data_IF_442623815416
#
_entry.id   IF_442623815416
#
_cell.length_a   1.000
_cell.length_b   1.000
_cell.length_c   1.000
_cell.angle_alpha   90.00
_cell.angle_beta   90.00
_cell.angle_gamma   90.00
#
_symmetry.space_group_name_H-M   'P 1'
#
loop_
_entity.id
_entity.type
_entity.pdbx_description
1 polymer ?
#
# COMPACT_ATOMS: atom_id res chain seq x y z
N UNK A 1 -3.27 -18.76 -2.40
CA UNK A 1 -2.75 -17.12 -2.35
C UNK A 1 -1.71 -17.41 -1.10
N UNK A 2 -0.35 -16.72 -1.44
CA UNK A 2 0.84 -16.48 -0.73
C UNK A 2 0.79 -15.30 0.13
N UNK A 3 1.10 -15.17 1.61
CA UNK A 3 0.70 -14.44 2.40
C UNK A 3 1.63 -13.22 1.97
N UNK A 4 2.62 -13.52 1.31
CA UNK A 4 3.74 -12.19 0.94
C UNK A 4 3.19 -11.93 -0.14
N UNK A 5 2.62 -12.31 -1.16
CA UNK A 5 1.24 -11.70 -2.14
C UNK A 5 0.61 -11.19 -1.93
N UNK A 6 -0.26 -11.03 -0.87
CA UNK A 6 -1.32 -10.77 -0.48
C UNK A 6 -1.15 -9.18 0.55
N UNK A 7 0.46 -9.62 1.16
CA UNK A 7 1.08 -8.32 1.53
C UNK A 7 1.92 -7.29 0.91
N UNK A 8 2.27 -7.63 0.06
CA UNK A 8 3.10 -6.97 -1.36
C UNK A 8 1.82 -6.69 -2.20
N UNK A 9 0.99 -5.10 -2.57
CA UNK A 9 0.18 -5.20 -3.39
C UNK A 9 1.25 -4.78 -4.62
N UNK A 10 0.97 -3.73 -4.80
CA UNK A 10 1.62 -3.52 -6.30
C UNK A 10 3.02 -2.66 -6.25
N UNK A 11 3.95 -3.28 -5.39
CA UNK A 11 5.29 -3.24 -4.78
C UNK A 11 6.28 -3.11 -5.54
N UNK A 12 7.16 -1.97 -5.88
CA UNK A 12 7.82 -1.57 -6.45
C UNK A 12 9.71 -1.33 -6.14
N UNK A 13 10.43 -2.42 -6.93
CA UNK A 13 11.76 -2.44 -6.29
C UNK A 13 12.61 -1.16 -6.84
N UNK A 14 13.18 -0.21 -5.90
CA UNK A 14 14.07 1.26 -6.50
C UNK A 14 15.02 1.03 -6.09
N UNK A 15 16.04 1.63 -7.27
CA UNK A 15 17.58 1.63 -7.23
C UNK A 15 17.46 3.60 -7.16
N UNK A 16 18.59 3.58 -6.00
CA UNK A 16 19.37 5.00 -5.59
C UNK A 16 20.76 4.83 -5.82
N UNK A 17 21.63 5.81 -6.64
CA UNK A 17 22.68 6.13 -6.34
C UNK A 17 23.42 7.05 -5.76
N UNK A 18 24.36 6.52 -5.08
CA UNK A 18 25.32 7.66 -3.91
C UNK A 18 26.69 7.62 -4.85
N UNK A 19 27.30 9.00 -4.58
CA UNK A 19 28.43 9.35 -4.89
C UNK A 19 28.40 10.93 -4.59
N UNK A 20 29.85 11.56 -5.44
CA UNK A 20 30.45 12.59 -5.38
C UNK A 20 30.01 13.44 -6.98
N UNK A 21 29.53 14.39 -6.57
CA UNK A 21 29.17 15.69 -7.77
C UNK A 21 30.33 16.39 -7.95
N UNK A 22 31.09 16.79 -8.94
CA UNK A 22 31.85 17.76 -9.13
C UNK A 22 31.47 18.74 -10.63
N UNK A 23 31.61 20.25 -10.04
CA UNK A 23 31.77 21.08 -10.90
C UNK A 23 32.91 21.56 -12.38
N UNK A 24 32.63 20.75 -12.85
CA UNK A 24 33.93 20.99 -14.32
C UNK A 24 33.95 22.74 -15.08
N UNK A 25 34.80 23.23 -15.12
CA UNK A 25 35.40 25.03 -15.28
C UNK A 25 34.52 25.10 -16.26
N UNK A 26 33.68 24.43 -17.41
CA UNK A 26 32.92 24.40 -18.07
C UNK A 26 31.37 24.44 -18.11
N UNK A 27 31.40 24.74 -16.98
CA UNK A 27 29.70 24.45 -15.80
C UNK A 27 29.12 23.40 -16.53
N UNK A 28 29.33 22.01 -16.46
CA UNK A 28 29.37 20.75 -16.97
C UNK A 28 29.58 20.03 -15.33
N UNK A 29 28.49 19.42 -15.12
CA UNK A 29 28.72 18.67 -14.08
C UNK A 29 29.30 16.90 -14.28
N UNK A 30 29.71 16.84 -13.30
CA UNK A 30 30.62 15.17 -13.12
C UNK A 30 30.01 14.39 -12.24
N UNK A 31 29.24 13.63 -12.42
CA UNK A 31 28.99 12.38 -10.93
C UNK A 31 29.84 11.40 -11.40
N UNK A 32 30.48 10.71 -10.07
CA UNK A 32 31.17 9.42 -9.66
C UNK A 32 30.54 9.22 -8.48
N UNK A 33 29.57 7.98 -9.55
CA UNK A 33 28.76 7.05 -8.58
C UNK A 33 29.84 6.01 -7.66
N UNK A 34 29.69 5.98 -6.74
CA UNK A 34 30.46 4.80 -5.53
C UNK A 34 29.57 3.72 -5.07
N UNK A 35 28.33 3.93 -4.48
CA UNK A 35 27.50 3.02 -3.95
C UNK A 35 25.77 3.01 -4.72
N UNK A 36 25.03 1.65 -4.85
CA UNK A 36 24.37 1.33 -5.06
C UNK A 36 22.97 1.05 -4.28
N UNK A 37 22.24 1.96 -3.66
CA UNK A 37 20.77 1.56 -2.89
C UNK A 37 19.92 0.64 -3.45
N UNK A 38 19.14 -0.35 -2.89
CA UNK A 38 18.30 -0.95 -3.52
C UNK A 38 16.93 -1.12 -2.33
N UNK A 39 16.06 -1.08 -2.68
CA UNK A 39 14.96 -0.62 -1.47
C UNK A 39 13.23 -1.11 -2.12
N UNK A 40 12.60 -2.14 -1.14
CA UNK A 40 11.35 -1.81 -1.86
C UNK A 40 10.78 -0.64 -1.33
N UNK A 41 9.53 -0.53 -2.05
CA UNK A 41 8.63 0.66 -2.32
C UNK A 41 6.84 0.20 -2.54
N UNK A 42 5.85 0.06 -1.40
CA UNK A 42 4.93 -0.39 -1.44
C UNK A 42 3.64 0.54 -1.22
N UNK A 43 2.85 1.05 -2.05
CA UNK A 43 1.33 1.77 -1.27
C UNK A 43 0.24 1.60 -1.40
N UNK A 44 -0.52 1.96 -0.58
CA UNK A 44 -1.39 1.52 0.04
C UNK A 44 -2.33 2.77 0.16
N UNK A 45 -3.13 2.86 -0.97
CA UNK A 45 -4.04 4.01 -1.49
C UNK A 45 -5.36 3.23 -1.47
N UNK A 46 -6.68 3.90 -0.36
CA UNK A 46 -8.13 3.23 0.04
C UNK A 46 -8.83 4.06 -0.90
N UNK A 47 -8.26 4.57 -2.00
CA UNK A 47 -9.22 5.61 -3.05
C UNK A 47 -9.59 4.62 -3.89
N UNK A 48 -11.45 5.00 -4.40
CA UNK A 48 -11.53 4.86 -5.34
C UNK A 48 -11.35 5.97 -7.03
N UNK A 49 -10.25 5.21 -7.78
CA UNK A 49 -10.09 6.28 -8.91
C UNK A 49 -11.25 6.56 -10.29
N UNK A 50 -11.21 6.99 -10.67
CA UNK A 50 -12.44 7.26 -12.19
C UNK A 50 -12.98 5.62 -12.58
N UNK A 51 -12.64 4.88 -11.47
CA UNK A 51 -13.70 3.38 -11.74
C UNK A 51 -15.01 3.36 -11.46
N UNK A 52 -15.85 2.77 -11.98
CA UNK A 52 -16.63 2.54 -12.13
C UNK A 52 -17.31 1.53 -11.05
N UNK A 53 -16.23 0.83 -10.46
CA UNK A 53 -16.56 -0.38 -9.16
C UNK A 53 -15.24 -0.17 -8.32
N UNK A 54 -15.83 0.12 -7.36
CA UNK A 54 -14.78 0.00 -5.97
C UNK A 54 -14.00 -1.35 -5.56
N UNK A 55 -12.96 -0.67 -5.59
CA UNK A 55 -12.05 -2.29 -5.28
C UNK A 55 -12.25 -2.82 -4.15
N UNK A 56 -12.12 -4.61 -4.05
CA UNK A 56 -12.39 -5.18 -2.82
C UNK A 56 -11.39 -4.96 -2.02
N UNK A 57 -11.37 -5.11 -0.70
CA UNK A 57 -10.61 -5.07 0.61
C UNK A 57 -10.61 -6.29 1.13
N UNK A 58 -10.96 -7.25 0.62
CA UNK A 58 -11.34 -8.44 1.46
C UNK A 58 -12.59 -8.72 1.90
N UNK A 59 -12.57 -10.00 2.65
CA UNK A 59 -13.79 -10.50 3.18
C UNK A 59 -13.73 -10.78 4.64
N UNK A 60 -14.70 -9.71 5.44
CA UNK A 60 -14.16 -9.56 7.02
C UNK A 60 -16.15 -10.11 7.52
N UNK A 61 -15.46 -10.73 8.82
CA UNK A 61 -16.69 -11.28 9.40
C UNK A 61 -16.22 -11.04 10.75
N UNK A 62 -16.87 -11.25 12.29
CA UNK A 62 -16.46 -10.76 13.35
C UNK A 62 -15.25 -11.45 13.87
N UNK A 63 -14.89 -12.42 13.47
CA UNK A 63 -13.48 -13.01 14.38
C UNK A 63 -12.20 -12.77 13.04
N UNK A 64 -12.63 -11.53 11.82
CA UNK A 64 -11.51 -11.19 11.04
C UNK A 64 -11.78 -11.38 9.95
N UNK A 65 -10.68 -12.33 8.69
CA UNK A 65 -10.67 -12.47 7.58
C UNK A 65 -11.82 -14.00 7.36
N UNK A 66 -12.50 -13.64 6.62
CA UNK A 66 -13.51 -14.61 6.18
C UNK A 66 -14.34 -15.20 5.06
N UNK A 67 -13.49 -15.19 4.11
CA UNK A 67 -14.26 -15.42 2.82
C UNK A 67 -15.18 -17.13 2.45
N UNK A 68 -16.21 -16.91 2.76
CA UNK A 68 -17.11 -18.12 2.17
C UNK A 68 -18.25 -17.24 1.45
N UNK A 69 -19.34 -18.61 1.28
CA UNK A 69 -20.38 -17.99 0.35
C UNK A 69 -21.56 -17.07 0.66
N UNK A 70 -21.78 -16.56 2.06
CA UNK A 70 -22.52 -15.88 2.82
C UNK A 70 -22.32 -14.39 2.83
N UNK A 71 -21.08 -13.91 1.83
CA UNK A 71 -20.68 -12.52 1.93
C UNK A 71 -22.52 -11.59 1.56
N UNK A 72 -22.25 -10.69 2.72
CA UNK A 72 -22.65 -9.11 2.28
C UNK A 72 -22.34 -8.14 1.40
N UNK A 73 -22.77 -7.44 0.55
CA UNK A 73 -22.32 -6.44 0.14
C UNK A 73 -23.18 -5.32 0.67
N UNK A 74 -22.26 -4.06 0.37
CA UNK A 74 -23.17 -3.31 1.08
C UNK A 74 -22.87 -2.76 2.58
N UNK A 75 -21.76 -2.58 3.11
CA UNK A 75 -21.91 -2.26 4.50
C UNK A 75 -22.85 -0.94 4.99
N UNK A 76 -23.50 -1.28 5.93
CA UNK A 76 -24.03 -0.04 6.72
C UNK A 76 -22.82 0.55 7.52
N UNK A 77 -22.66 2.06 7.48
CA UNK A 77 -21.18 2.62 8.31
C UNK A 77 -22.07 3.32 9.22
N UNK A 78 -23.63 3.31 9.29
CA UNK A 78 -24.51 4.30 10.25
C UNK A 78 -24.38 3.04 11.60
N UNK A 79 -25.05 3.42 12.57
CA UNK A 79 -25.13 2.88 14.04
C UNK A 79 -26.97 2.47 13.51
N UNK A 80 -27.36 1.18 13.36
CA UNK A 80 -28.66 0.26 13.16
C UNK A 80 -28.86 -0.30 14.33
N UNK A 81 -29.97 0.08 15.08
CA UNK A 81 -30.77 -0.84 15.73
C UNK A 81 -31.30 -2.50 15.50
N UNK A 82 -30.95 -3.34 15.81
CA UNK A 82 -31.03 -4.44 14.61
C UNK A 82 -31.78 -5.43 15.65
N UNK A 83 -33.01 -6.01 15.74
CA UNK A 83 -33.56 -7.15 16.69
C UNK A 83 -32.91 -8.33 16.03
N UNK A 84 -31.77 -8.42 16.41
CA UNK A 84 -30.86 -9.70 16.33
C UNK A 84 -30.25 -10.55 17.10
N UNK A 85 -30.00 -11.53 17.75
CA UNK A 85 -29.89 -12.13 18.00
C UNK A 85 -27.83 -12.05 18.42
N UNK A 86 -27.39 -11.86 19.42
CA UNK A 86 -25.59 -11.42 19.09
C UNK A 86 -24.79 -12.81 18.38
N UNK A 87 -25.20 -13.79 18.19
CA UNK A 87 -24.55 -15.13 17.90
C UNK A 87 -25.25 -15.21 16.00
N UNK A 88 -26.20 -14.04 15.84
CA UNK A 88 -26.26 -13.94 14.29
C UNK A 88 -25.87 -12.88 13.51
N UNK A 89 -25.54 -11.88 14.43
CA UNK A 89 -24.83 -10.82 14.40
C UNK A 89 -23.64 -10.76 13.99
N UNK A 90 -22.71 -11.98 14.69
CA UNK A 90 -21.58 -12.50 14.72
C UNK A 90 -21.08 -13.35 13.71
N UNK A 91 -22.31 -14.27 13.23
CA UNK A 91 -22.18 -14.86 11.67
C UNK A 91 -22.20 -14.22 10.57
N UNK A 92 -21.92 -12.77 10.95
CA UNK A 92 -22.64 -11.74 9.49
C UNK A 92 -20.89 -11.35 8.82
N UNK A 93 -20.80 -12.16 7.49
CA UNK A 93 -19.85 -11.81 7.18
C UNK A 93 -19.84 -10.27 5.28
N UNK A 94 -18.98 -9.85 5.27
CA UNK A 94 -18.82 -8.76 4.61
C UNK A 94 -18.25 -8.31 3.62
N UNK A 95 -18.57 -8.43 2.50
CA UNK A 95 -17.22 -7.56 1.18
C UNK A 95 -16.90 -6.00 1.60
N UNK A 96 -15.93 -5.85 1.97
CA UNK A 96 -15.20 -4.78 2.63
C UNK A 96 -14.35 -4.08 1.10
N UNK A 97 -15.17 -3.13 0.74
CA UNK A 97 -14.75 -1.77 -0.48
C UNK A 97 -13.77 -1.13 -0.20
N UNK A 98 -13.41 -0.41 -1.28
CA UNK A 98 -12.82 1.11 -0.70
C UNK A 98 -13.75 2.29 -0.42
N UNK A 99 -15.33 2.08 -0.69
CA UNK A 99 -16.23 3.20 -0.74
C UNK A 99 -17.07 2.64 -0.03
N UNK A 100 -16.70 1.64 1.22
CA UNK A 100 -17.44 1.49 2.28
C UNK A 100 -16.02 2.28 3.72
N UNK A 101 -15.14 2.02 3.25
CA UNK A 101 -13.72 2.66 4.21
C UNK A 101 -13.92 3.75 4.07
N UNK A 102 -13.97 4.77 2.64
CA UNK A 102 -14.28 5.48 2.60
C UNK A 102 -15.01 6.67 3.59
N UNK A 103 -16.22 5.37 3.17
CA UNK A 103 -17.53 6.51 4.18
C UNK A 103 -17.14 6.80 5.69
N UNK A 104 -16.75 5.22 6.29
CA UNK A 104 -16.10 5.05 7.50
C UNK A 104 -15.05 6.35 7.79
N UNK A 105 -14.32 6.37 7.25
CA UNK A 105 -13.01 7.08 7.29
C UNK A 105 -13.82 8.60 7.14
N UNK A 106 -14.47 9.46 6.22
CA UNK A 106 -15.41 10.80 6.71
C UNK A 106 -16.15 10.78 7.88
N UNK A 107 -16.67 9.41 8.55
CA UNK A 107 -17.60 9.70 9.67
C UNK A 107 -16.76 9.94 10.69
N UNK A 108 -15.59 8.68 10.79
CA UNK A 108 -14.85 8.46 12.19
C UNK A 108 -13.54 9.59 12.25
N UNK A 109 -13.00 10.56 10.96
CA UNK A 109 -12.18 11.03 10.67
C UNK A 109 -10.73 10.23 11.33
N UNK A 110 -10.75 8.80 10.79
CA UNK A 110 -9.84 8.07 11.03
C UNK A 110 -9.16 7.17 10.06
N UNK A 111 -8.02 6.53 10.09
CA UNK A 111 -7.62 5.74 8.88
C UNK A 111 -6.69 6.96 8.16
N UNK A 112 -5.87 5.94 7.17
CA UNK A 112 -5.35 7.06 6.13
C UNK A 112 -4.64 5.83 5.65
N UNK A 113 -4.28 6.40 4.37
CA UNK A 113 -3.02 5.68 3.14
C UNK A 113 -1.84 5.70 3.69
N UNK A 114 -1.51 4.73 3.17
CA UNK A 114 0.39 4.15 3.68
C UNK A 114 1.30 3.75 2.71
N UNK A 115 2.51 3.96 2.89
CA UNK A 115 3.45 3.68 2.41
C UNK A 115 4.67 2.67 2.78
N UNK A 116 4.73 2.10 2.53
CA UNK A 116 5.79 0.74 3.17
C UNK A 116 6.96 0.88 2.39
N UNK A 117 7.71 1.03 3.06
CA UNK A 117 9.18 1.41 2.59
C UNK A 117 9.89 -0.07 3.60
N UNK A 118 11.21 -1.11 2.34
CA UNK A 118 12.05 -1.57 3.03
C UNK A 118 13.17 -0.57 3.89
N UNK A 119 13.97 -1.26 4.47
CA UNK A 119 15.62 -0.69 4.53
C UNK A 119 16.34 -0.89 3.11
N UNK A 120 17.30 0.09 3.23
CA UNK A 120 18.07 0.12 2.07
C UNK A 120 18.99 -1.14 2.12
N UNK A 121 19.22 -1.73 0.83
CA UNK A 121 20.38 -2.74 0.57
C UNK A 121 21.40 -2.27 -0.37
N UNK A 122 22.56 -1.56 0.81
CA UNK A 122 23.49 -1.07 -0.34
C UNK A 122 24.63 -2.18 -0.38
N UNK A 123 25.04 -1.39 -1.79
CA UNK A 123 25.81 -2.30 -2.68
C UNK A 123 26.71 -1.37 -3.14
N UNK A 124 28.45 -1.03 -2.57
CA UNK A 124 29.68 -0.50 -3.27
C UNK A 124 29.86 -1.35 -4.62
N UNK A 125 30.05 -0.21 -5.42
CA UNK A 125 30.44 -0.75 -6.39
C UNK A 125 32.43 -0.97 -6.20
N UNK A 126 32.65 -1.95 -7.40
CA UNK A 126 34.34 -1.94 -7.37
C UNK A 126 35.09 -1.05 -7.66
N UNK A 127 34.84 -0.14 -8.37
CA UNK A 127 35.30 1.17 -8.91
C UNK A 127 34.08 2.55 -9.21
N UNK A 128 34.36 3.25 -8.81
CA UNK A 128 33.52 4.76 -9.12
C UNK A 128 33.12 4.67 -10.34
N UNK A 129 31.96 4.91 -10.80
CA UNK A 129 31.50 5.01 -12.53
C UNK A 129 31.09 6.47 -12.76
N UNK A 130 32.02 7.37 -13.77
CA UNK A 130 31.92 8.47 -13.81
C UNK A 130 31.14 8.74 -15.03
N UNK A 131 30.21 9.33 -15.06
CA UNK A 131 29.21 10.01 -15.66
C UNK A 131 29.77 11.77 -15.65
N UNK A 132 28.97 12.57 -17.35
CA UNK A 132 29.44 13.80 -17.34
C UNK A 132 27.97 13.96 -17.81
N UNK A 133 27.73 15.28 -16.95
CA UNK A 133 25.84 15.66 -17.35
C UNK A 133 26.02 17.31 -18.03
#
# INVERSE_FOLDING_TARGET
>A
MDDFYGAMGEAQIKIAVSGIVTSTENKKASIEVDELGFYLRDSYDFQDGNNFISQPLGCWGFNGVECNTSLRGGINIEDEIADISPDTAAERKYLVQNSDFQKWRTKNQHGGDFMVLSDVHRVRLPFPQKFEI
#
